data_IF_557819492422
#
_entry.id   IF_557819492422
#
_cell.length_a   1.000
_cell.length_b   1.000
_cell.length_c   1.000
_cell.angle_alpha   90.00
_cell.angle_beta   90.00
_cell.angle_gamma   90.00
#
_symmetry.space_group_name_H-M   'P 1'
#
loop_
_entity.id
_entity.type
_entity.pdbx_description
1 polymer ?
#
# COMPACT_ATOMS: atom_id res chain seq x y z
N UNK A 1 -12.60 2.89 -2.15
CA UNK A 1 -13.38 3.84 -1.61
C UNK A 1 -13.07 4.55 -0.01
N UNK A 2 -13.33 3.69 0.77
CA UNK A 2 -12.61 3.90 2.37
C UNK A 2 -11.30 4.24 2.26
N UNK A 3 -10.75 3.98 1.92
CA UNK A 3 -8.49 4.35 1.44
C UNK A 3 -9.06 5.90 1.13
N UNK A 4 -9.60 6.03 0.16
CA UNK A 4 -9.74 7.46 0.12
C UNK A 4 -10.06 8.24 0.86
N UNK A 5 -11.41 8.11 1.51
CA UNK A 5 -11.79 9.32 2.69
C UNK A 5 -10.84 9.26 4.13
N UNK A 6 -10.30 8.02 4.26
CA UNK A 6 -9.03 7.97 5.37
C UNK A 6 -7.86 8.50 4.87
N UNK A 7 -7.60 8.75 3.70
CA UNK A 7 -6.43 9.26 3.36
C UNK A 7 -6.91 10.80 3.67
N UNK A 8 -7.88 11.54 2.63
CA UNK A 8 -8.21 12.81 2.86
C UNK A 8 -8.67 13.73 4.10
N UNK A 9 -9.27 12.47 5.19
CA UNK A 9 -9.58 12.67 6.46
C UNK A 9 -7.79 13.17 7.34
N UNK A 10 -6.96 12.19 7.12
CA UNK A 10 -6.01 11.85 7.98
C UNK A 10 -4.62 13.04 7.27
N UNK A 11 -4.45 13.11 6.51
CA UNK A 11 -3.33 14.06 5.73
C UNK A 11 -3.39 15.59 6.07
N UNK A 12 -2.83 16.14 6.79
CA UNK A 12 -2.87 17.62 6.84
C UNK A 12 -1.55 18.55 6.11
N UNK A 13 -0.96 17.93 5.75
CA UNK A 13 0.22 18.59 4.35
C UNK A 13 -0.50 18.62 3.00
N UNK A 14 -0.26 19.49 2.51
CA UNK A 14 -0.74 19.65 1.27
C UNK A 14 -0.61 18.37 0.15
N UNK A 15 -1.61 17.76 -0.40
CA UNK A 15 -1.64 16.93 -1.02
C UNK A 15 -2.19 16.39 -2.45
N UNK A 16 -2.03 16.06 -3.52
CA UNK A 16 -3.25 15.38 -4.39
C UNK A 16 -2.90 13.58 -4.52
N UNK A 17 -4.48 13.17 -4.66
CA UNK A 17 -4.46 11.87 -5.10
C UNK A 17 -4.50 11.68 -6.67
N UNK A 18 -3.13 10.87 -7.06
CA UNK A 18 -3.53 10.40 -8.44
C UNK A 18 -3.88 8.75 -8.74
N UNK A 19 -4.92 8.98 -9.37
CA UNK A 19 -5.57 7.30 -9.47
C UNK A 19 -5.19 7.23 -11.19
N UNK A 20 -5.03 6.06 -11.04
CA UNK A 20 -5.13 4.81 -12.39
C UNK A 20 -6.11 4.02 -12.28
N UNK A 21 -7.29 3.88 -12.96
CA UNK A 21 -8.69 3.16 -12.68
C UNK A 21 -8.31 1.77 -13.93
N UNK A 22 -8.06 0.77 -13.75
CA UNK A 22 -8.33 -0.73 -14.34
C UNK A 22 -9.43 -0.82 -13.77
N UNK A 23 -10.30 -1.10 -15.14
CA UNK A 23 -11.89 -1.40 -15.49
C UNK A 23 -12.71 -0.23 -14.99
N UNK A 24 -13.41 -0.45 -15.30
CA UNK A 24 -14.94 0.65 -15.65
C UNK A 24 -15.80 0.14 -14.11
N UNK A 25 -15.68 1.10 -12.98
CA UNK A 25 -16.53 0.72 -11.81
C UNK A 25 -17.62 1.90 -12.22
N UNK A 26 -19.16 1.93 -11.87
CA UNK A 26 -19.84 3.29 -12.22
C UNK A 26 -19.57 3.83 -10.46
N UNK A 27 -19.86 2.76 -9.69
CA UNK A 27 -19.92 3.32 -8.26
C UNK A 27 -19.10 3.80 -7.84
N UNK A 28 -17.66 3.59 -8.24
CA UNK A 28 -16.26 4.50 -8.09
C UNK A 28 -16.88 5.49 -8.56
N UNK A 29 -16.64 6.03 -9.94
CA UNK A 29 -16.90 7.08 -10.53
C UNK A 29 -18.06 8.21 -10.14
N UNK A 30 -19.01 7.63 -9.61
CA UNK A 30 -19.83 8.57 -9.15
C UNK A 30 -18.95 9.02 -7.70
N UNK A 31 -18.20 8.16 -7.02
CA UNK A 31 -17.69 8.53 -5.61
C UNK A 31 -17.01 10.04 -5.90
N UNK A 32 -15.51 9.33 -7.01
CA UNK A 32 -15.16 9.87 -7.51
C UNK A 32 -15.18 11.85 -7.88
N UNK A 33 -16.16 11.54 -8.75
CA UNK A 33 -17.19 12.90 -8.83
C UNK A 33 -17.48 13.68 -7.80
N UNK A 34 -18.39 13.02 -6.82
CA UNK A 34 -18.43 13.73 -5.41
C UNK A 34 -17.17 14.29 -4.68
N UNK A 35 -16.15 13.40 -4.54
CA UNK A 35 -14.80 13.82 -3.82
C UNK A 35 -14.71 15.02 -4.60
N UNK A 36 -14.43 15.14 -5.98
CA UNK A 36 -13.79 16.40 -6.70
C UNK A 36 -14.65 17.37 -7.02
N UNK A 37 -15.62 17.66 -6.84
CA UNK A 37 -16.80 17.95 -6.48
C UNK A 37 -17.06 18.86 -5.22
N UNK A 38 -16.41 18.48 -4.05
CA UNK A 38 -16.14 18.34 -3.23
C UNK A 38 -15.00 19.40 -3.01
N UNK A 39 -13.99 19.20 -3.60
CA UNK A 39 -12.74 20.18 -3.90
C UNK A 39 -11.78 19.06 -2.96
N UNK A 40 -11.99 17.89 -3.43
CA UNK A 40 -10.91 17.01 -2.80
C UNK A 40 -9.88 16.97 -4.54
N UNK A 41 -8.60 16.88 -3.63
CA UNK A 41 -7.00 17.02 -4.68
C UNK A 41 -7.11 15.52 -5.64
N UNK A 42 -8.19 15.36 -5.80
CA UNK A 42 -7.87 14.10 -6.69
C UNK A 42 -7.42 14.29 -8.01
N UNK A 43 -7.24 13.26 -9.27
CA UNK A 43 -6.71 13.34 -10.33
C UNK A 43 -6.48 12.15 -10.79
N UNK A 44 -7.98 11.72 -11.96
CA UNK A 44 -7.48 10.10 -12.87
C UNK A 44 -6.54 10.90 -13.98
N UNK A 45 -4.79 10.11 -13.68
CA UNK A 45 -3.67 10.20 -15.00
C UNK A 45 -4.47 9.46 -16.13
N UNK A 46 -5.17 8.42 -15.71
CA UNK A 46 -5.48 7.10 -16.76
C UNK A 46 -6.66 6.16 -16.55
N UNK A 47 -7.22 5.82 -17.48
CA UNK A 47 -8.19 4.32 -17.17
C UNK A 47 -7.50 3.92 -18.46
N UNK A 48 -7.85 1.93 -18.12
CA UNK A 48 -7.97 1.24 -19.02
C UNK A 48 -8.90 0.16 -18.49
N UNK A 49 -9.16 -0.65 -19.63
CA UNK A 49 -10.12 -1.78 -19.58
C UNK A 49 -9.95 -3.16 -18.88
N UNK A 50 -8.16 -2.75 -18.74
CA UNK A 50 -7.76 -4.35 -18.59
C UNK A 50 -7.01 -4.11 -17.56
N UNK A 51 -6.98 -4.37 -16.68
CA UNK A 51 -6.18 -4.22 -15.39
C UNK A 51 -4.26 -4.55 -16.03
N UNK A 52 -3.65 -3.41 -15.90
CA UNK A 52 -2.16 -3.07 -16.22
C UNK A 52 -1.33 -3.56 -14.88
N UNK A 53 -1.60 -3.55 -13.71
CA UNK A 53 -1.27 -4.53 -12.38
C UNK A 53 -0.17 -2.82 -12.27
N UNK A 54 0.87 -3.41 -11.59
CA UNK A 54 2.31 -2.49 -11.17
C UNK A 54 2.74 -1.22 -12.49
N UNK A 55 2.16 -1.77 -13.12
CA UNK A 55 2.53 -0.71 -14.67
C UNK A 55 2.03 0.61 -14.79
N UNK A 56 0.63 0.66 -13.95
CA UNK A 56 -0.11 1.75 -13.69
C UNK A 56 0.83 3.15 -12.87
N UNK A 57 1.73 2.43 -11.65
CA UNK A 57 2.35 3.04 -11.33
C UNK A 57 3.86 3.75 -11.70
N UNK A 58 3.86 3.64 -12.82
CA UNK A 58 4.98 4.48 -13.76
C UNK A 58 4.43 5.44 -14.32
N UNK A 59 3.37 5.31 -14.90
CA UNK A 59 2.42 6.45 -15.10
C UNK A 59 1.95 7.50 -13.97
N UNK A 60 1.95 7.37 -12.68
CA UNK A 60 1.53 7.97 -11.65
C UNK A 60 2.33 8.65 -11.09
N UNK A 61 3.43 8.06 -10.82
CA UNK A 61 5.15 8.86 -10.73
C UNK A 61 5.28 9.63 -11.22
N UNK A 62 5.25 9.33 -13.21
CA UNK A 62 5.81 10.54 -13.90
C UNK A 62 4.94 11.46 -13.64
N UNK A 63 3.13 11.03 -13.31
CA UNK A 63 2.30 12.76 -13.33
C UNK A 63 2.81 13.72 -11.77
N UNK A 64 3.18 12.76 -10.52
CA UNK A 64 3.56 13.26 -9.52
C UNK A 64 4.07 14.80 -9.15
N UNK A 65 3.57 15.72 -8.64
CA UNK A 65 4.40 17.33 -8.43
C UNK A 65 4.88 17.34 -7.10
N UNK A 66 4.18 16.86 -6.64
CA UNK A 66 5.52 16.85 -4.88
C UNK A 66 6.78 16.38 -4.78
N UNK A 67 6.99 16.61 -4.00
CA UNK A 67 8.28 15.81 -3.46
C UNK A 67 8.46 14.40 -2.38
N UNK A 68 7.50 14.53 -2.05
CA UNK A 68 7.32 13.40 -1.48
C UNK A 68 6.18 12.48 -2.40
N UNK A 69 6.53 11.13 -2.68
CA UNK A 69 5.33 10.40 -3.42
C UNK A 69 5.10 8.91 -2.90
N UNK A 70 3.84 8.85 -2.59
CA UNK A 70 3.27 7.83 -2.15
C UNK A 70 2.68 6.88 -2.79
N UNK A 71 3.06 5.37 -2.36
CA UNK A 71 2.36 4.66 -3.73
C UNK A 71 2.03 3.64 -2.60
N UNK A 72 0.79 3.24 -2.86
CA UNK A 72 -0.45 2.64 -1.78
C UNK A 72 -1.10 1.69 -2.99
N UNK A 73 -1.22 0.18 -2.60
CA UNK A 73 -2.33 -0.82 -2.88
C UNK A 73 -3.35 -0.39 -2.67
N UNK A 74 -4.49 -0.74 -3.51
CA UNK A 74 -6.03 -0.48 -3.73
C UNK A 74 -6.50 -1.62 -2.38
N UNK A 75 -6.04 -2.74 -1.74
CA UNK A 75 -6.29 -3.23 -0.85
C UNK A 75 -5.75 -3.26 0.48
N UNK A 76 -4.99 -1.60 0.95
CA UNK A 76 -4.95 -0.34 1.73
C UNK A 76 -6.20 -0.31 1.93
N UNK A 77 -6.74 -0.40 3.31
CA UNK A 77 -7.51 -0.11 3.61
C UNK A 77 -8.23 1.31 4.93
N UNK A 78 -7.03 0.88 5.75
CA UNK A 78 -6.71 2.55 7.03
C UNK A 78 -5.79 2.47 6.74
N UNK A 79 -5.34 3.51 7.05
CA UNK A 79 -4.00 4.13 7.84
C UNK A 79 -3.56 4.83 9.22
N UNK A 80 -2.77 4.80 9.76
CA UNK A 80 -2.32 5.63 10.71
C UNK A 80 -2.65 7.01 10.62
N UNK A 81 -2.46 8.21 11.62
CA UNK A 81 -2.73 9.53 11.21
C UNK A 81 -0.96 9.96 11.00
N UNK A 82 -1.24 10.83 10.52
CA UNK A 82 0.30 11.89 10.56
C UNK A 82 1.27 10.94 9.81
N UNK A 83 1.15 9.88 8.93
CA UNK A 83 1.72 9.41 8.31
C UNK A 83 2.71 9.62 7.46
N UNK A 84 2.02 10.76 6.38
CA UNK A 84 3.09 12.08 5.67
C UNK A 84 3.53 12.50 6.53
N UNK A 85 3.22 13.31 7.74
CA UNK A 85 4.34 14.44 8.37
C UNK A 85 5.51 13.22 9.02
N UNK A 86 5.00 11.93 9.61
CA UNK A 86 6.32 10.99 9.46
C UNK A 86 6.81 10.87 8.75
N UNK A 87 6.68 10.82 7.53
CA UNK A 87 7.53 9.99 6.57
C UNK A 87 8.70 12.04 6.00
N UNK A 88 7.77 13.07 6.56
CA UNK A 88 8.29 14.24 6.25
C UNK A 88 9.55 14.37 6.63
N UNK A 89 8.97 14.35 8.73
CA UNK A 89 10.01 14.19 9.39
C UNK A 89 11.43 13.35 9.12
N UNK A 90 11.41 12.04 8.74
CA UNK A 90 12.23 11.39 9.06
C UNK A 90 13.09 11.68 7.51
N UNK A 91 12.73 11.65 6.43
CA UNK A 91 13.23 12.44 5.32
C UNK A 91 13.84 13.54 5.90
N UNK A 92 13.56 14.95 6.40
CA UNK A 92 14.11 15.67 6.39
C UNK A 92 15.21 15.91 7.87
N UNK A 93 15.29 14.41 8.53
CA UNK A 93 16.59 14.09 9.32
C UNK A 93 17.53 13.33 8.64
N UNK A 94 17.13 11.90 7.95
CA UNK A 94 18.17 11.39 7.18
C UNK A 94 18.11 11.54 5.76
N UNK A 95 19.08 12.33 5.23
CA UNK A 95 19.45 12.29 4.15
C UNK A 95 19.38 10.85 2.80
N UNK A 96 20.07 10.27 3.33
CA UNK A 96 20.26 8.69 3.07
C UNK A 96 19.05 7.61 2.99
N UNK A 97 17.97 7.85 3.34
CA UNK A 97 16.32 7.59 3.42
C UNK A 97 15.80 8.53 2.19
N UNK A 98 15.57 6.78 1.27
CA UNK A 98 14.95 6.92 -0.11
C UNK A 98 13.56 6.56 -0.10
N UNK A 99 13.12 5.84 0.66
CA UNK A 99 11.99 4.79 0.74
C UNK A 99 11.74 4.59 2.61
N UNK A 100 10.86 4.84 2.58
CA UNK A 100 9.97 4.17 3.92
C UNK A 100 8.56 3.27 3.19
N UNK A 101 8.53 2.66 3.81
CA UNK A 101 6.95 1.56 3.95
C UNK A 101 6.22 1.85 5.29
N UNK A 102 5.54 1.43 5.14
CA UNK A 102 4.67 1.71 6.30
C UNK A 102 4.85 0.03 7.30
N UNK A 103 4.67 -0.49 8.26
CA UNK A 103 4.27 -1.08 9.35
C UNK A 103 2.91 -1.86 8.85
N UNK A 104 2.48 -2.99 8.47
CA UNK A 104 1.44 -3.62 8.66
C UNK A 104 0.88 -4.15 9.95
N UNK A 105 -0.34 -4.06 10.07
CA UNK A 105 -1.31 -4.52 11.42
C UNK A 105 -1.46 -5.47 11.05
N UNK A 106 -1.05 -6.79 11.90
CA UNK A 106 -1.04 -8.33 11.91
C UNK A 106 -1.54 -8.43 13.12
N UNK A 107 -2.40 -9.75 12.71
CA UNK A 107 -3.39 -10.49 13.77
C UNK A 107 -3.06 -11.76 13.45
N UNK A 108 -3.90 -13.18 13.93
CA UNK A 108 -3.92 -14.17 13.29
C UNK A 108 -3.99 -14.75 11.77
N UNK A 109 -5.06 -13.28 11.45
CA UNK A 109 -5.88 -13.00 10.25
C UNK A 109 -5.14 -12.68 8.72
N UNK A 110 -3.57 -11.97 9.28
CA UNK A 110 -3.36 -11.89 8.26
C UNK A 110 -1.47 -11.65 8.55
N UNK A 111 -1.37 -12.93 9.02
CA UNK A 111 -0.45 -13.86 8.96
C UNK A 111 0.09 -13.61 7.45
N UNK A 112 1.55 -12.88 7.26
CA UNK A 112 2.30 -13.08 5.78
C UNK A 112 2.30 -11.82 5.24
N UNK A 113 1.34 -10.94 5.68
CA UNK A 113 1.04 -9.90 5.43
C UNK A 113 3.04 -9.00 5.40
N UNK A 114 3.88 -8.90 6.35
CA UNK A 114 4.88 -9.14 6.32
C UNK A 114 5.62 -10.25 6.76
N UNK A 115 7.36 -10.37 6.34
CA UNK A 115 7.91 -11.37 7.07
C UNK A 115 7.84 -10.69 8.82
N UNK A 116 8.19 -11.71 10.07
CA UNK A 116 8.38 -11.69 11.73
C UNK A 116 9.28 -10.48 11.37
N UNK A 117 8.78 -10.04 12.51
CA UNK A 117 10.29 -8.43 13.37
C UNK A 117 12.07 -9.38 13.21
N UNK A 118 12.12 -10.68 13.50
CA UNK A 118 13.62 -10.79 13.59
C UNK A 118 14.33 -10.74 12.26
N UNK A 119 13.65 -10.76 11.05
CA UNK A 119 14.09 -10.50 9.85
C UNK A 119 14.17 -8.75 9.23
N UNK A 120 14.60 -8.31 10.42
CA UNK A 120 14.69 -6.69 10.46
C UNK A 120 15.71 -6.52 11.78
N UNK A 121 16.56 -5.99 11.07
CA UNK A 121 17.50 -5.25 12.07
C UNK A 121 16.98 -3.75 12.65
N UNK A 122 17.07 -3.52 13.97
CA UNK A 122 16.74 -2.26 13.77
C UNK A 122 18.03 -1.40 13.51
N UNK A 123 18.03 0.36 13.05
CA UNK A 123 18.53 0.98 12.65
C UNK A 123 17.95 2.59 13.55
N UNK A 124 17.11 2.85 13.92
CA UNK A 124 16.72 3.63 14.98
C UNK A 124 15.45 3.54 15.40
N UNK A 125 15.52 3.58 16.80
CA UNK A 125 14.59 3.58 17.73
C UNK A 125 13.84 4.60 17.94
N UNK A 126 13.99 5.62 18.32
CA UNK A 126 13.50 7.10 17.89
C UNK A 126 11.92 7.08 16.95
N UNK A 127 13.08 7.13 15.55
CA UNK A 127 12.09 6.91 14.48
C UNK A 127 11.55 5.56 13.58
N UNK A 128 11.62 4.46 14.79
CA UNK A 128 10.78 2.70 14.53
C UNK A 128 11.40 2.80 13.03
N UNK A 129 12.72 2.88 12.88
CA UNK A 129 13.78 2.44 11.02
C UNK A 129 14.35 0.68 11.19
N UNK A 130 13.33 0.53 10.74
CA UNK A 130 14.09 -0.89 10.28
C UNK A 130 14.83 -1.56 9.16
N UNK A 131 15.96 -2.04 9.16
CA UNK A 131 16.44 -2.44 7.53
C UNK A 131 16.05 -4.05 7.60
N UNK A 132 15.26 -4.72 6.75
CA UNK A 132 14.89 -5.62 6.32
C UNK A 132 14.07 -5.61 5.03
N UNK A 133 13.41 -6.91 4.61
CA UNK A 133 12.28 -7.05 3.52
C UNK A 133 11.41 -6.07 3.45
N UNK A 134 11.25 -5.02 2.56
CA UNK A 134 10.12 -4.45 2.13
C UNK A 134 9.19 -3.95 0.66
N UNK A 135 8.36 -4.22 0.55
CA UNK A 135 7.97 -3.80 -0.36
C UNK A 135 7.18 -2.46 -0.79
N UNK A 136 6.20 -2.47 -1.65
CA UNK A 136 5.49 -0.79 -1.96
C UNK A 136 3.89 -0.85 -1.57
N UNK A 137 3.21 -1.93 -0.45
CA UNK A 137 2.14 -1.78 -0.27
C UNK A 137 1.53 -0.82 0.56
N UNK A 138 2.36 -0.27 0.66
CA UNK A 138 2.39 1.67 1.82
C UNK A 138 3.52 2.15 1.51
N UNK A 139 4.45 2.80 0.48
CA UNK A 139 5.57 2.92 0.29
C UNK A 139 5.59 4.87 0.10
N UNK A 140 6.67 5.63 1.04
CA UNK A 140 6.55 6.65 0.69
C UNK A 140 8.23 6.73 0.33
N UNK A 141 8.49 7.47 -1.36
CA UNK A 141 9.85 8.04 -1.69
C UNK A 141 9.81 9.19 -1.84
N UNK A 142 11.32 9.61 -1.62
CA UNK A 142 11.56 11.37 -2.25
C UNK A 142 11.41 10.97 -3.72
N UNK A 143 10.63 12.08 -4.78
CA UNK A 143 10.88 11.71 -5.80
C UNK A 143 11.73 11.67 -6.69
N UNK A 144 13.02 12.42 -6.07
CA UNK A 144 13.71 12.01 -6.93
C UNK A 144 14.65 10.63 -7.36
N UNK A 145 13.99 9.51 -6.03
CA UNK A 145 14.50 8.04 -6.47
C UNK A 145 13.73 8.00 -7.16
N UNK A 146 12.85 7.60 -7.79
CA UNK A 146 11.89 7.23 -8.60
C UNK A 146 12.09 7.70 -10.21
N UNK A 147 13.40 8.34 -10.15
CA UNK A 147 14.10 7.97 -11.58
C UNK A 147 14.69 6.82 -11.78
N UNK A 148 14.81 6.07 -11.21
CA UNK A 148 15.13 4.50 -10.60
C UNK A 148 14.68 3.52 -11.53
N UNK A 149 13.37 3.81 -11.44
CA UNK A 149 12.41 3.18 -12.09
C UNK A 149 12.21 3.12 -13.60
N UNK A 150 13.15 4.12 -14.00
CA UNK A 150 13.56 3.47 -15.75
C UNK A 150 14.34 2.55 -15.61
N UNK A 151 14.73 1.77 -14.65
CA UNK A 151 15.43 0.76 -14.78
C UNK A 151 14.81 -0.58 -14.82
N UNK A 152 13.78 -0.48 -14.47
CA UNK A 152 12.64 -1.77 -13.83
C UNK A 152 12.12 -1.56 -15.31
N UNK A 153 11.81 -2.88 -15.44
CA UNK A 153 10.91 -2.92 -16.79
C UNK A 153 9.71 -3.34 -16.00
N UNK A 154 8.30 -2.65 -16.73
CA UNK A 154 6.58 -2.65 -16.28
C UNK A 154 6.69 -4.14 -16.67
N UNK A 155 5.90 -4.77 -15.49
CA UNK A 155 5.13 -5.83 -15.68
C UNK A 155 3.64 -5.82 -15.17
N UNK A 156 2.72 -6.91 -15.00
CA UNK A 156 1.59 -7.06 -14.79
C UNK A 156 1.49 -7.16 -12.65
N UNK A 157 2.56 -7.87 -12.42
CA UNK A 157 2.74 -8.71 -11.12
C UNK A 157 4.51 -8.20 -11.07
N UNK A 158 5.38 -7.27 -10.55
CA UNK A 158 6.48 -7.05 -10.27
C UNK A 158 6.33 -6.20 -8.51
N UNK A 159 7.72 -7.12 -7.51
CA UNK A 159 7.52 -5.91 -6.34
C UNK A 159 8.04 -4.89 -6.85
N UNK A 160 7.88 -3.81 -7.09
CA UNK A 160 8.35 -2.64 -7.34
C UNK A 160 8.95 -2.17 -6.54
N UNK A 161 8.40 -1.95 -4.95
CA UNK A 161 9.02 -1.44 -3.86
C UNK A 161 10.31 -2.08 -3.69
N UNK A 162 10.41 -3.18 -3.67
CA UNK A 162 11.29 -4.15 -3.15
C UNK A 162 12.71 -3.74 -4.70
N UNK A 163 11.96 -3.97 -5.95
CA UNK A 163 13.08 -3.49 -7.23
C UNK A 163 13.63 -2.00 -6.39
N UNK A 164 12.69 -1.04 -5.89
CA UNK A 164 13.12 0.36 -5.50
C UNK A 164 14.25 0.54 -4.74
N UNK A 165 14.10 -0.16 -3.67
CA UNK A 165 14.83 -0.86 -2.86
C UNK A 165 15.85 -1.17 -2.90
N UNK A 166 15.91 -2.06 -4.00
CA UNK A 166 17.33 -2.57 -4.25
C UNK A 166 18.11 -1.83 -5.18
N UNK A 167 17.58 -0.71 -5.99
CA UNK A 167 18.45 -0.01 -6.91
C UNK A 167 18.85 1.69 -5.47
N UNK A 168 18.50 1.72 -5.06
CA UNK A 168 18.60 2.81 -4.15
C UNK A 168 19.98 2.76 -3.07
N UNK A 169 20.60 1.75 -3.33
CA UNK A 169 22.17 1.73 -2.93
C UNK A 169 22.70 2.08 -4.21
N UNK A 170 22.07 2.28 -5.52
CA UNK A 170 23.45 2.54 -6.28
C UNK A 170 23.40 3.98 -6.20
N UNK A 171 22.33 4.84 -5.59
CA UNK A 171 22.84 6.23 -5.58
C UNK A 171 22.89 6.56 -3.99
N UNK A 172 23.59 5.23 -3.29
CA UNK A 172 23.57 5.98 -1.77
C UNK A 172 22.54 6.25 -0.70
N UNK A 173 21.50 5.62 -0.94
CA UNK A 173 20.18 5.83 -0.33
C UNK A 173 19.97 4.24 -0.24
N UNK A 174 18.63 4.55 0.91
CA UNK A 174 18.55 3.34 1.78
C UNK A 174 16.51 3.11 1.59
N UNK A 175 16.04 2.16 1.94
CA UNK A 175 14.50 2.03 2.08
C UNK A 175 14.48 0.96 3.36
N UNK A 176 13.48 1.34 4.33
CA UNK A 176 13.42 1.17 5.24
C UNK A 176 11.62 1.10 6.01
N UNK A 177 11.39 -0.04 7.29
CA UNK A 177 9.97 -0.22 7.57
C UNK A 177 10.51 0.76 8.61
N UNK A 178 8.77 1.94 8.73
CA UNK A 178 8.46 2.63 9.53
C UNK A 178 7.80 1.95 10.55
N UNK A 179 7.86 1.65 11.52
CA UNK A 179 7.20 1.22 12.69
C UNK A 179 5.84 2.10 12.99
N UNK A 180 6.25 3.49 12.93
CA UNK A 180 5.38 4.40 13.39
C UNK A 180 4.69 4.69 12.23
N UNK A 181 4.88 3.96 11.12
CA UNK A 181 3.73 4.49 10.25
C UNK A 181 3.10 2.88 9.72
N UNK A 182 1.85 2.79 10.62
CA UNK A 182 1.13 1.44 10.15
C UNK A 182 -0.18 1.77 9.25
N UNK A 183 -0.34 0.51 9.09
CA UNK A 183 -1.84 0.56 8.20
C UNK A 183 -2.30 -0.65 7.81
N UNK A 184 -3.65 -1.18 7.37
CA UNK A 184 -4.13 -1.99 7.41
C UNK A 184 -4.32 -2.34 5.90
N UNK A 185 -3.87 -3.64 5.20
CA UNK A 185 -3.60 -4.17 3.81
C UNK A 185 -4.89 -5.30 4.10
N UNK A 186 -5.40 -5.52 3.77
CA UNK A 186 -6.62 -7.14 3.37
C UNK A 186 -5.47 -8.07 2.77
N UNK A 187 -5.34 -8.73 3.27
CA UNK A 187 -4.23 -10.10 3.24
C UNK A 187 -5.30 -11.43 4.04
N UNK A 188 -4.91 -12.53 3.81
CA UNK A 188 -5.32 -13.63 4.09
C UNK A 188 -6.51 -13.70 3.44
N UNK A 189 -7.59 -15.29 3.29
CA UNK A 189 -8.54 -15.82 2.92
C UNK A 189 -9.93 -14.77 3.89
N UNK A 190 -9.54 -14.74 5.20
CA UNK A 190 -10.98 -14.22 6.41
C UNK A 190 -11.15 -12.62 5.68
N UNK A 191 -10.24 -12.16 5.76
CA UNK A 191 -10.06 -10.43 5.86
C UNK A 191 -10.33 -10.12 4.06
N UNK A 192 -9.81 -10.77 3.17
CA UNK A 192 -10.06 -11.01 1.64
C UNK A 192 -11.79 -11.51 1.43
N UNK A 193 -12.61 -12.08 2.21
CA UNK A 193 -13.71 -12.87 2.53
C UNK A 193 -14.79 -11.79 2.87
N UNK A 194 -14.36 -11.22 4.22
CA UNK A 194 -15.19 -10.04 4.76
C UNK A 194 -15.01 -8.94 4.00
N UNK A 195 -13.99 -8.20 3.25
CA UNK A 195 -14.30 -7.05 1.77
C UNK A 195 -14.84 -7.71 0.25
N UNK A 196 -15.34 -8.86 0.51
CA UNK A 196 -15.74 -9.29 -0.84
C UNK A 196 -14.49 -9.93 -2.16
N UNK A 197 -13.42 -10.15 -1.62
CA UNK A 197 -12.58 -9.79 -2.57
C UNK A 197 -11.44 -10.80 -2.81
N UNK A 198 -12.66 -12.27 -2.06
CA UNK A 198 -11.48 -13.76 -1.68
C UNK A 198 -11.29 -14.35 -3.37
N UNK A 199 -12.33 -14.45 -4.22
CA UNK A 199 -12.83 -15.10 -5.66
C UNK A 199 -11.61 -14.28 -6.46
N UNK A 200 -11.29 -13.05 -6.26
CA UNK A 200 -10.80 -11.71 -7.46
C UNK A 200 -8.90 -12.15 -6.80
N UNK A 201 -8.77 -12.65 -5.26
CA UNK A 201 -7.61 -13.06 -4.96
C UNK A 201 -7.30 -14.56 -5.48
N UNK A 202 -8.07 -15.24 -4.97
CA UNK A 202 -7.69 -16.66 -5.62
C UNK A 202 -7.35 -16.72 -7.23
N UNK A 203 -7.96 -15.65 -8.04
CA UNK A 203 -7.94 -15.76 -9.44
C UNK A 203 -7.22 -15.21 -9.95
N UNK A 204 -6.46 -14.13 -8.71
CA UNK A 204 -5.21 -13.06 -8.70
C UNK A 204 -3.72 -14.27 -8.43
N UNK A 205 -3.65 -15.02 -7.42
CA UNK A 205 -2.99 -16.01 -7.53
C UNK A 205 -2.39 -17.75 -8.43
N UNK A 206 -4.10 -17.93 -9.06
CA UNK A 206 -4.01 -18.69 -9.82
C UNK A 206 -3.06 -18.16 -11.39
N UNK A 207 -3.49 -17.15 -11.63
CA UNK A 207 -2.82 -16.38 -12.73
C UNK A 207 -1.07 -16.19 -12.61
N UNK A 208 -0.70 -15.98 -11.20
CA UNK A 208 0.71 -15.70 -10.80
C UNK A 208 1.54 -17.33 -10.82
N UNK A 209 0.56 -18.72 -10.90
CA UNK A 209 1.19 -19.91 -11.15
C UNK A 209 1.44 -19.78 -9.08
N UNK A 210 0.63 -19.48 -8.59
CA UNK A 210 1.30 -19.47 -7.08
C UNK A 210 0.23 -20.63 -6.32
N UNK A 211 0.26 -21.07 -6.76
CA UNK A 211 -0.16 -22.49 -6.59
C UNK A 211 -0.67 -23.03 -4.87
N UNK A 212 0.22 -22.86 -3.85
CA UNK A 212 0.44 -23.15 -2.44
C UNK A 212 -0.51 -21.90 -1.73
N UNK A 213 -0.63 -20.63 -2.56
CA UNK A 213 -1.31 -19.51 -1.94
C UNK A 213 -2.95 -20.03 -2.31
N UNK A 214 -3.28 -20.71 -3.65
CA UNK A 214 -4.00 -20.65 -4.23
C UNK A 214 -5.07 -22.04 -3.30
N UNK A 215 -4.48 -22.70 -2.58
CA UNK A 215 -4.98 -24.08 -2.09
C UNK A 215 -5.24 -23.34 -0.59
N UNK A 216 -4.49 -22.45 0.06
CA UNK A 216 -4.58 -22.01 1.01
C UNK A 216 -6.01 -21.35 0.98
N UNK A 217 -6.01 -20.00 0.47
CA UNK A 217 -7.39 -19.90 0.13
C UNK A 217 -9.10 -20.70 -0.17
N UNK A 218 -8.02 -21.47 -0.97
CA UNK A 218 -9.60 -22.57 -1.53
C UNK A 218 -10.07 -23.34 0.11
N UNK A 219 -8.92 -23.70 0.86
CA UNK A 219 -8.70 -24.66 1.84
C UNK A 219 -9.70 -23.65 3.11
N UNK A 220 -9.55 -23.11 3.12
CA UNK A 220 -9.86 -21.86 4.24
C UNK A 220 -11.67 -21.44 3.98
N UNK A 221 -12.44 -21.71 2.79
CA UNK A 221 -13.23 -21.39 2.47
C UNK A 221 -14.96 -21.82 3.47
N UNK A 222 -14.29 -22.99 4.16
CA UNK A 222 -15.28 -23.56 4.59
C UNK A 222 -15.17 -23.30 6.40
N UNK A 223 -13.75 -22.29 6.35
CA UNK A 223 -13.51 -22.97 7.71
C UNK A 223 -13.65 -21.32 8.36
N UNK A 224 -13.70 -19.92 7.27
CA UNK A 224 -14.13 -18.60 7.78
C UNK A 224 -14.48 -18.31 8.82
N UNK A 225 -14.34 -17.30 9.88
CA UNK A 225 -15.18 -16.66 11.05
C UNK A 225 -16.45 -16.07 10.15
N UNK A 226 -17.47 -15.87 11.48
CA UNK A 226 -18.61 -14.90 11.12
C UNK A 226 -18.43 -13.59 10.25
N UNK A 227 -18.97 -13.44 9.60
CA UNK A 227 -18.73 -12.04 9.16
C UNK A 227 -19.23 -11.14 10.07
N UNK A 228 -19.61 -10.88 11.31
CA UNK A 228 -19.64 -10.06 12.69
C UNK A 228 -18.65 -9.79 13.20
N UNK A 229 -18.08 -11.93 13.27
CA UNK A 229 -16.44 -11.21 14.32
C UNK A 229 -15.38 -10.60 13.55
N UNK A 230 -15.70 -10.28 12.17
CA UNK A 230 -14.42 -10.01 11.31
C UNK A 230 -14.62 -8.46 11.11
N UNK A 231 -16.15 -8.03 11.34
CA UNK A 231 -16.70 -6.56 11.33
C UNK A 231 -16.23 -6.15 13.10
N UNK A 232 -16.44 -7.03 13.55
CA UNK A 232 -15.86 -6.55 15.22
C UNK A 232 -14.26 -6.21 15.17
N UNK A 233 -13.73 -7.04 14.72
CA UNK A 233 -11.85 -7.10 15.03
C UNK A 233 -11.64 -5.77 13.67
N UNK A 234 -12.02 -5.38 12.91
CA UNK A 234 -11.93 -5.04 12.28
C UNK A 234 -12.26 -2.89 12.43
N UNK A 235 -13.32 -2.76 13.13
CA UNK A 235 -13.54 -1.74 13.88
C UNK A 235 -12.41 -1.24 15.35
N UNK A 236 -12.25 -2.50 16.16
CA UNK A 236 -10.94 -2.69 16.61
C UNK A 236 -9.67 -2.01 16.00
N UNK A 237 -9.13 -2.72 14.61
CA UNK A 237 -8.02 -2.23 13.74
C UNK A 237 -8.19 -0.91 13.56
N UNK A 238 -9.58 -0.04 12.91
CA UNK A 238 -10.06 1.16 13.21
C UNK A 238 -9.63 1.92 14.06
N UNK A 239 -10.05 1.94 15.25
CA UNK A 239 -9.86 2.54 16.77
C UNK A 239 -8.04 2.63 16.64
N UNK A 240 -7.37 1.41 16.65
CA UNK A 240 -5.88 1.48 16.78
C UNK A 240 -5.70 2.26 15.69
N UNK A 241 -5.94 2.46 14.74
CA UNK A 241 -5.03 3.46 13.72
C UNK A 241 -5.60 4.88 13.44
N UNK A 242 -6.65 5.28 14.39
CA UNK A 242 -7.27 6.28 14.46
C UNK A 242 -6.74 7.69 15.10
#
# INVERSE_FOLDING_TARGET
MALIDDLIRKTTLPYEVLLWLNVADAELDQFLHEKESGGAPIRIIGRTPENIGMAAYFHLFANSRFEMVTQIDDDVVCVSPRIAETAQEIFSRFNYVGMLTADVWQDEYTTGARPPMEHYRLIDSEHGLYDGPIDGWFAVYRKSCLSLCRRIRPGRYIFLGGQIKSLLRQIGMRGFLCTRMKVFHVIGPEYASYFGMLEAEIEKYRSLGRTEIVEWYCGSKDKLPLHTELHERFLNIQAALS
#
